data_IF_603714750554
#
_entry.id   IF_603714750554
#
_cell.length_a   1.000
_cell.length_b   1.000
_cell.length_c   1.000
_cell.angle_alpha   90.00
_cell.angle_beta   90.00
_cell.angle_gamma   90.00
#
_symmetry.space_group_name_H-M   'P 1'
#
loop_
_entity.id
_entity.type
_entity.pdbx_description
1 polymer ?
#
# COMPACT_ATOMS: atom_id res chain seq x y z
N UNK A 1 -23.25 2.31 21.39
CA UNK A 1 -22.77 3.92 21.91
C UNK A 1 -21.34 4.26 20.20
N UNK A 2 -22.04 4.94 19.96
CA UNK A 2 -21.54 5.62 19.04
C UNK A 2 -19.70 6.64 19.70
N UNK A 3 -19.01 5.91 19.79
CA UNK A 3 -17.34 6.69 19.61
C UNK A 3 -17.18 8.20 19.54
N UNK A 4 -17.65 9.25 19.54
CA UNK A 4 -16.71 10.18 18.43
C UNK A 4 -15.41 10.29 18.38
N UNK A 5 -14.92 10.49 17.15
CA UNK A 5 -13.30 10.82 16.86
C UNK A 5 -13.28 11.82 17.46
N UNK A 6 -13.88 13.01 17.51
CA UNK A 6 -13.80 14.16 18.53
C UNK A 6 -14.22 14.00 19.98
N UNK A 7 -13.58 14.16 21.08
CA UNK A 7 -13.96 14.39 22.11
C UNK A 7 -14.85 15.73 22.39
N UNK A 8 -15.73 15.79 23.35
CA UNK A 8 -16.75 16.42 23.67
C UNK A 8 -15.66 17.95 24.24
N UNK A 9 -14.51 17.28 24.96
CA UNK A 9 -13.53 18.92 24.76
C UNK A 9 -13.14 19.58 23.78
N UNK A 10 -12.93 18.71 22.92
CA UNK A 10 -12.39 18.96 21.38
C UNK A 10 -14.09 19.54 20.62
N UNK A 11 -14.68 19.42 20.59
CA UNK A 11 -16.04 20.01 20.12
C UNK A 11 -16.19 21.16 20.57
N UNK A 12 -16.30 21.28 22.02
CA UNK A 12 -16.35 22.87 22.44
C UNK A 12 -15.50 23.64 22.22
N UNK A 13 -14.06 23.47 21.91
CA UNK A 13 -13.45 24.39 21.58
C UNK A 13 -13.14 24.49 20.27
N UNK A 14 -13.61 23.23 19.17
CA UNK A 14 -14.32 23.73 17.60
C UNK A 14 -15.41 25.05 17.76
N UNK A 15 -15.97 24.59 18.29
CA UNK A 15 -17.59 25.94 18.10
C UNK A 15 -16.76 26.85 18.84
N UNK A 16 -16.38 27.09 19.96
CA UNK A 16 -15.69 28.36 20.02
C UNK A 16 -15.37 29.20 18.84
N UNK A 17 -14.14 28.44 18.31
CA UNK A 17 -13.70 29.00 17.74
C UNK A 17 -14.58 29.22 16.17
N UNK A 18 -15.30 28.26 15.56
CA UNK A 18 -16.29 28.73 14.65
C UNK A 18 -16.66 29.76 15.02
N UNK A 19 -17.80 30.25 16.00
CA UNK A 19 -18.64 30.92 16.74
C UNK A 19 -17.60 32.43 17.31
N UNK A 20 -16.26 32.38 16.22
CA UNK A 20 -15.42 33.47 16.83
C UNK A 20 -15.23 33.90 18.26
N UNK A 21 -15.53 33.07 19.13
CA UNK A 21 -15.39 33.31 20.59
C UNK A 21 -14.08 33.69 21.03
N UNK A 22 -13.37 33.87 22.11
CA UNK A 22 -12.05 34.39 22.64
C UNK A 22 -11.63 32.97 23.32
N UNK A 23 -10.81 31.91 22.99
CA UNK A 23 -10.04 31.06 23.43
C UNK A 23 -9.16 30.97 24.24
N UNK A 24 -9.23 30.57 25.81
CA UNK A 24 -8.32 30.82 26.36
C UNK A 24 -7.18 30.10 26.31
N UNK A 25 -5.94 30.08 27.05
CA UNK A 25 -5.11 29.75 26.66
C UNK A 25 -4.92 27.98 26.72
N UNK A 26 -5.95 27.31 27.07
CA UNK A 26 -5.91 25.59 27.89
C UNK A 26 -6.63 25.05 26.23
N UNK A 27 -7.21 25.86 25.71
CA UNK A 27 -8.26 25.98 24.72
C UNK A 27 -7.47 26.24 23.26
N UNK A 28 -6.34 27.04 23.38
CA UNK A 28 -5.63 27.03 22.36
C UNK A 28 -4.66 26.26 22.51
N UNK A 29 -4.17 25.79 23.50
CA UNK A 29 -3.44 24.83 23.56
C UNK A 29 -3.99 23.00 23.16
N UNK A 30 -5.80 22.93 23.31
CA UNK A 30 -6.26 22.06 22.94
C UNK A 30 -6.21 21.96 21.16
N UNK A 31 -6.90 23.25 20.86
CA UNK A 31 -6.68 23.06 19.44
C UNK A 31 -5.43 23.04 18.89
N UNK A 32 -4.13 23.51 19.34
CA UNK A 32 -3.09 22.77 18.69
C UNK A 32 -2.74 21.59 18.54
N UNK A 33 -2.58 21.08 19.64
CA UNK A 33 -1.92 19.91 20.54
C UNK A 33 -2.91 18.61 19.72
N UNK A 34 -4.37 18.98 19.54
CA UNK A 34 -5.26 17.50 19.56
C UNK A 34 -6.26 17.72 18.34
N UNK A 35 -6.97 18.91 18.73
CA UNK A 35 -7.99 19.57 17.10
C UNK A 35 -7.18 19.55 15.85
N UNK A 36 -6.04 20.32 15.71
CA UNK A 36 -5.90 20.72 14.37
C UNK A 36 -5.15 19.30 13.95
N UNK A 37 -4.40 18.35 14.93
CA UNK A 37 -3.62 17.34 14.16
C UNK A 37 -4.86 16.38 13.57
N UNK A 38 -6.03 15.81 14.20
CA UNK A 38 -6.91 15.56 13.99
C UNK A 38 -7.44 15.77 12.48
N UNK A 39 -7.45 17.19 12.50
CA UNK A 39 -8.44 17.84 11.21
C UNK A 39 -7.67 17.68 10.03
N UNK A 40 -6.52 17.78 10.34
CA UNK A 40 -5.04 17.89 9.37
C UNK A 40 -5.31 16.24 8.82
N UNK A 41 -5.33 15.45 9.76
CA UNK A 41 -5.05 13.69 9.13
C UNK A 41 -6.23 13.83 8.42
N UNK A 42 -7.38 14.36 9.08
CA UNK A 42 -9.00 14.27 8.15
C UNK A 42 -8.75 15.13 6.98
N UNK A 43 -8.10 16.06 6.76
CA UNK A 43 -7.94 17.00 5.46
C UNK A 43 -6.89 16.21 4.43
N UNK A 44 -6.02 15.01 5.05
CA UNK A 44 -5.72 14.32 3.77
C UNK A 44 -6.52 12.98 3.36
N UNK A 45 -7.58 12.62 4.04
CA UNK A 45 -8.16 11.48 3.86
C UNK A 45 -9.36 12.13 2.39
N UNK A 46 -9.27 11.29 1.44
CA UNK A 46 -9.82 12.01 0.60
C UNK A 46 -11.07 11.39 0.39
N UNK A 47 -12.36 12.30 0.55
CA UNK A 47 -13.46 11.72 0.81
C UNK A 47 -14.67 11.06 -0.12
N UNK A 48 -13.84 10.75 -1.46
CA UNK A 48 -14.49 10.00 -2.59
C UNK A 48 -13.77 8.60 -2.27
N UNK A 49 -12.53 8.54 -2.06
CA UNK A 49 -12.13 7.04 -2.06
C UNK A 49 -12.91 6.88 -0.31
N UNK A 50 -13.02 7.34 0.97
CA UNK A 50 -13.84 6.83 1.86
C UNK A 50 -15.10 6.70 1.29
N UNK A 51 -16.24 7.45 0.86
CA UNK A 51 -17.15 6.73 -0.09
C UNK A 51 -17.11 5.30 -1.00
N UNK A 52 -16.40 5.45 -1.79
CA UNK A 52 -16.02 4.24 -2.38
C UNK A 52 -15.74 3.20 -1.78
N UNK A 53 -14.84 3.13 -0.49
CA UNK A 53 -15.20 2.30 0.45
C UNK A 53 -16.30 1.61 1.40
N UNK A 54 -17.14 2.88 1.22
CA UNK A 54 -18.24 2.70 2.19
C UNK A 54 -19.00 1.95 1.39
N UNK A 55 -19.10 2.09 0.02
CA UNK A 55 -20.20 1.72 -0.71
C UNK A 55 -20.18 0.40 -0.97
N UNK A 56 -21.84 -0.07 -0.51
CA UNK A 56 -22.17 -1.42 -0.24
C UNK A 56 -21.62 -1.90 -1.69
N UNK A 57 -20.87 -3.11 -1.74
CA UNK A 57 -20.74 -3.69 -3.35
C UNK A 57 -20.98 -4.89 -3.21
N UNK A 58 -22.45 -5.61 -3.30
CA UNK A 58 -23.01 -6.84 -2.91
C UNK A 58 -21.98 -8.05 -3.74
N UNK A 59 -21.64 -7.27 -4.86
CA UNK A 59 -20.53 -8.24 -5.99
C UNK A 59 -19.39 -8.23 -5.03
N UNK A 60 -18.46 -7.91 -4.08
CA UNK A 60 -17.73 -8.30 -3.38
C UNK A 60 -17.40 -9.24 -2.33
N UNK A 61 -19.08 -9.30 -1.79
CA UNK A 61 -19.16 -10.34 -1.19
C UNK A 61 -19.17 -11.87 -1.06
N UNK A 62 -19.62 -11.63 -2.98
CA UNK A 62 -19.27 -12.80 -3.90
C UNK A 62 -18.12 -13.44 -4.14
N UNK A 63 -17.28 -12.87 -4.73
CA UNK A 63 -15.66 -12.59 -4.86
C UNK A 63 -15.69 -13.28 -3.65
N UNK A 64 -16.03 -12.38 -2.69
CA UNK A 64 -14.81 -12.77 -1.36
C UNK A 64 -15.02 -14.51 -0.97
N UNK A 65 -16.42 -14.73 -0.93
CA UNK A 65 -16.62 -15.88 -0.66
C UNK A 65 -16.26 -17.17 -1.78
N UNK A 66 -15.91 -16.51 -2.76
CA UNK A 66 -15.77 -17.55 -4.35
C UNK A 66 -14.21 -17.66 -3.76
N UNK A 67 -12.96 -16.70 -3.80
CA UNK A 67 -11.83 -16.63 -2.70
C UNK A 67 -11.32 -17.50 -1.53
N UNK A 68 -12.80 -17.41 -0.40
CA UNK A 68 -11.99 -18.15 0.39
C UNK A 68 -12.68 -19.67 0.63
N UNK A 69 -13.89 -20.19 -0.77
CA UNK A 69 -13.78 -21.88 -1.06
C UNK A 69 -12.83 -22.11 -1.76
N UNK A 70 -12.15 -21.64 -2.69
CA UNK A 70 -10.95 -22.16 -3.48
C UNK A 70 -9.96 -22.85 -2.65
N UNK A 71 -9.36 -21.27 -1.65
CA UNK A 71 -8.01 -21.61 -1.10
C UNK A 71 -8.65 -22.28 -0.16
N UNK A 72 -9.61 -22.40 0.47
CA UNK A 72 -10.25 -23.35 2.19
C UNK A 72 -10.03 -24.73 1.38
N UNK A 73 -10.34 -24.85 -0.01
CA UNK A 73 -10.42 -26.42 -0.29
C UNK A 73 -9.16 -26.91 -0.59
N UNK A 74 -8.06 -26.33 -1.12
CA UNK A 74 -6.91 -26.45 -1.76
C UNK A 74 -5.44 -26.56 -0.51
N UNK A 75 -5.80 -25.34 0.72
CA UNK A 75 -4.46 -24.84 1.39
C UNK A 75 -4.72 -25.55 2.78
N UNK A 76 -4.27 -26.67 3.16
CA UNK A 76 -4.56 -26.82 4.53
C UNK A 76 -4.11 -25.74 5.99
N UNK A 77 -4.68 -25.74 7.09
CA UNK A 77 -4.18 -24.79 7.89
C UNK A 77 -3.75 -23.22 7.48
N UNK A 78 -5.56 -23.37 6.52
CA UNK A 78 -5.01 -21.23 6.74
C UNK A 78 -5.66 -20.71 7.64
N UNK A 79 -4.58 -19.85 8.57
CA UNK A 79 -4.98 -18.98 9.35
C UNK A 79 -5.40 -17.59 9.31
N UNK A 80 -5.55 -17.09 7.48
CA UNK A 80 -6.13 -16.08 7.78
C UNK A 80 -6.03 -15.89 6.09
N UNK A 81 -7.19 -15.04 5.29
CA UNK A 81 -6.34 -15.26 4.10
C UNK A 81 -6.53 -13.45 3.92
N UNK A 82 -6.22 -12.97 3.05
CA UNK A 82 -5.73 -11.23 3.14
C UNK A 82 -6.15 -10.89 1.79
N UNK A 83 -6.87 -9.87 1.43
CA UNK A 83 -7.37 -9.34 0.06
C UNK A 83 -6.27 -7.98 0.20
N UNK A 84 -5.61 -7.48 -0.84
CA UNK A 84 -4.93 -5.89 -0.83
C UNK A 84 -4.65 -5.99 -2.47
N UNK A 85 -3.97 -4.75 -2.88
CA UNK A 85 -3.69 -4.51 -4.11
C UNK A 85 -4.82 -3.51 -4.80
N UNK A 86 -5.28 -3.61 -6.03
CA UNK A 86 -6.27 -2.46 -6.86
C UNK A 86 -7.82 -2.92 -6.53
N UNK A 87 -8.02 -3.98 -6.20
CA UNK A 87 -9.20 -4.72 -5.85
C UNK A 87 -9.88 -4.48 -4.64
N UNK A 88 -8.68 -3.66 -3.53
CA UNK A 88 -9.41 -3.43 -2.72
C UNK A 88 -9.26 -1.99 -2.16
N UNK A 89 -8.45 -1.33 -3.35
CA UNK A 89 -8.14 0.43 -3.76
C UNK A 89 -9.83 1.05 -4.36
N UNK A 90 -9.97 0.12 -5.10
CA UNK A 90 -11.30 0.09 -6.39
C UNK A 90 -12.32 -0.27 -5.25
N UNK A 91 -12.45 -0.44 -3.97
CA UNK A 91 -13.89 -1.43 -3.79
C UNK A 91 -14.59 -2.18 -4.50
N UNK A 92 -13.66 -2.80 -5.37
CA UNK A 92 -14.32 -3.58 -6.49
C UNK A 92 -14.72 -3.74 -7.75
N UNK A 93 -14.83 -2.16 -7.71
CA UNK A 93 -15.04 -1.37 -8.75
C UNK A 93 -14.53 -1.70 -10.40
N UNK A 94 -13.08 -1.38 -10.25
CA UNK A 94 -11.85 -2.08 -11.34
C UNK A 94 -10.72 -2.37 -10.79
N UNK A 95 -10.49 -3.75 -11.06
CA UNK A 95 -9.34 -4.20 -11.10
C UNK A 95 -9.27 -5.62 -12.08
N UNK A 96 -8.21 -5.31 -12.80
CA UNK A 96 -7.46 -7.26 -13.59
C UNK A 96 -7.24 -8.35 -12.50
N UNK A 97 -6.53 -8.26 -11.90
CA UNK A 97 -6.42 -9.47 -10.88
C UNK A 97 -6.77 -9.19 -9.33
N UNK A 98 -6.91 -10.20 -8.88
CA UNK A 98 -7.13 -10.12 -7.22
C UNK A 98 -5.85 -10.20 -6.38
N UNK A 99 -5.14 -9.92 -5.99
CA UNK A 99 -4.20 -10.48 -5.15
C UNK A 99 -4.64 -10.47 -4.04
N UNK A 100 -4.26 -11.56 -3.39
CA UNK A 100 -4.27 -12.87 -2.32
C UNK A 100 -3.21 -13.29 -1.42
N UNK A 101 -3.50 -12.81 -0.66
CA UNK A 101 -2.16 -13.78 0.31
C UNK A 101 -2.76 -14.54 1.40
N UNK A 102 -2.55 -15.69 1.01
CA UNK A 102 -3.16 -17.18 1.86
C UNK A 102 -2.08 -17.26 3.15
N UNK A 103 -2.54 -16.56 4.63
CA UNK A 103 -1.80 -17.12 5.82
C UNK A 103 -1.48 -18.54 5.94
N UNK A 104 -0.93 -18.97 6.72
CA UNK A 104 -0.63 -20.75 6.80
C UNK A 104 0.04 -20.87 7.96
N UNK A 105 -0.60 -21.52 9.33
CA UNK A 105 -0.05 -22.08 10.29
C UNK A 105 1.62 -22.64 10.31
N UNK A 106 2.76 -21.73 10.69
CA UNK A 106 3.46 -22.88 10.78
C UNK A 106 4.34 -23.81 10.06
N UNK A 107 4.52 -23.93 8.81
CA UNK A 107 4.32 -24.71 7.62
C UNK A 107 5.32 -24.41 7.31
N UNK A 108 6.79 -24.76 6.66
CA UNK A 108 7.52 -24.23 5.63
C UNK A 108 7.60 -25.37 4.42
N UNK A 109 6.58 -24.48 3.70
CA UNK A 109 6.28 -25.06 2.30
C UNK A 109 7.36 -24.10 1.88
N UNK A 110 8.45 -25.09 1.04
CA UNK A 110 9.16 -24.33 0.24
C UNK A 110 8.49 -23.55 -1.07
N UNK A 111 9.71 -22.93 -1.56
CA UNK A 111 9.47 -21.73 -2.21
C UNK A 111 8.61 -22.45 -3.32
N UNK A 112 9.39 -23.49 -4.13
CA UNK A 112 8.61 -24.12 -5.31
C UNK A 112 7.52 -24.72 -4.82
N UNK A 113 6.98 -25.39 -3.86
CA UNK A 113 5.46 -25.80 -3.17
C UNK A 113 4.51 -25.07 -3.21
N UNK A 114 5.02 -23.67 -2.71
CA UNK A 114 4.06 -22.36 -2.68
C UNK A 114 4.05 -22.01 -3.89
N UNK A 115 4.70 -22.22 -5.01
CA UNK A 115 4.37 -21.27 -6.10
C UNK A 115 3.49 -22.30 -6.76
N UNK A 116 3.92 -24.11 -7.11
CA UNK A 116 3.34 -24.87 -7.26
C UNK A 116 1.52 -25.15 -7.05
N UNK A 117 1.56 -24.67 -6.00
CA UNK A 117 0.18 -24.67 -5.16
C UNK A 117 -0.96 -23.56 -5.24
N UNK A 118 -0.07 -22.26 -5.34
CA UNK A 118 -0.47 -20.99 -5.60
C UNK A 118 -1.36 -21.29 -7.51
N UNK A 119 -0.21 -21.55 -8.11
CA UNK A 119 -0.74 -21.67 -9.76
C UNK A 119 -1.76 -22.32 -10.02
N UNK A 120 -1.75 -23.88 -9.29
CA UNK A 120 -3.13 -24.64 -9.49
C UNK A 120 -4.29 -24.41 -8.88
N UNK A 121 -4.11 -23.46 -7.36
CA UNK A 121 -5.09 -22.54 -7.39
C UNK A 121 -6.01 -21.38 -8.17
N UNK A 122 -4.96 -20.83 -8.92
CA UNK A 122 -4.91 -19.61 -10.09
C UNK A 122 -6.03 -20.17 -11.05
N UNK A 123 -5.38 -20.88 -11.72
CA UNK A 123 -5.70 -22.16 -12.71
C UNK A 123 -7.23 -22.43 -12.94
N UNK A 124 -7.32 -23.27 -11.43
CA UNK A 124 -8.02 -23.82 -11.42
C UNK A 124 -9.93 -22.55 -10.73
N UNK A 125 -9.28 -21.30 -10.00
CA UNK A 125 -10.23 -20.32 -9.90
C UNK A 125 -11.08 -19.78 -11.44
N UNK A 126 -12.28 -19.73 -10.79
CA UNK A 126 -13.10 -18.91 -11.43
C UNK A 126 -12.88 -17.11 -11.77
N UNK A 127 -12.15 -16.91 -11.15
CA UNK A 127 -11.08 -15.31 -10.82
C UNK A 127 -9.92 -15.54 -11.09
N UNK A 128 -9.88 -14.63 -12.29
CA UNK A 128 -8.38 -13.80 -12.17
C UNK A 128 -7.72 -13.72 -10.72
N UNK A 129 -6.87 -14.51 -9.69
CA UNK A 129 -6.28 -14.40 -8.89
C UNK A 129 -4.65 -14.44 -8.67
N UNK A 130 -3.80 -13.51 -8.30
CA UNK A 130 -2.36 -13.43 -7.58
C UNK A 130 -2.16 -14.11 -6.12
N UNK A 131 -1.53 -15.40 -6.21
CA UNK A 131 -2.05 -15.88 -4.66
C UNK A 131 -0.62 -16.07 -4.27
N UNK A 132 -0.45 -15.25 -3.07
CA UNK A 132 0.53 -15.63 -2.50
C UNK A 132 0.33 -16.67 -1.48
N UNK A 133 1.10 -17.27 -0.54
CA UNK A 133 1.37 -18.41 0.20
C UNK A 133 2.29 -18.03 0.99
N UNK A 134 1.95 -17.39 2.38
CA UNK A 134 3.01 -17.13 3.34
C UNK A 134 2.74 -18.17 4.83
N UNK A 135 3.96 -18.26 5.44
CA UNK A 135 3.82 -18.71 7.12
C UNK A 135 3.59 -17.55 8.05
N UNK A 136 2.65 -17.14 9.20
CA UNK A 136 2.80 -17.08 9.74
C UNK A 136 3.53 -16.03 10.27
N UNK A 137 5.13 -16.93 10.62
CA UNK A 137 6.41 -16.49 11.35
C UNK A 137 7.49 -15.34 9.97
N UNK A 138 6.97 -15.64 8.84
CA UNK A 138 7.44 -15.39 7.68
C UNK A 138 7.27 -13.83 7.41
N UNK A 139 5.41 -14.09 7.84
CA UNK A 139 4.68 -12.75 7.38
C UNK A 139 5.49 -11.57 7.80
N UNK A 140 5.50 -12.59 9.60
CA UNK A 140 5.77 -11.28 11.01
C UNK A 140 7.40 -10.53 10.65
N UNK A 141 7.97 -11.37 9.87
CA UNK A 141 9.68 -10.99 9.80
C UNK A 141 9.59 -10.29 8.39
N UNK A 142 8.98 -10.56 7.58
CA UNK A 142 8.87 -9.82 6.18
C UNK A 142 8.26 -8.65 6.12
N UNK A 143 7.49 -8.76 6.56
CA UNK A 143 6.61 -7.37 7.04
C UNK A 143 7.55 -6.33 7.46
N UNK A 144 7.97 -6.47 8.43
CA UNK A 144 8.80 -5.51 8.92
C UNK A 144 10.02 -4.98 8.18
N UNK A 145 10.42 -5.76 7.39
CA UNK A 145 11.96 -5.32 6.70
C UNK A 145 11.34 -4.56 4.92
N UNK A 146 10.30 -5.52 4.45
CA UNK A 146 9.58 -5.80 3.38
C UNK A 146 9.48 -4.24 2.94
N UNK A 147 9.69 -3.07 2.06
CA UNK A 147 9.18 -2.29 1.93
C UNK A 147 7.54 -2.18 1.07
N UNK A 148 8.08 -2.99 0.19
CA UNK A 148 6.72 -3.43 -1.04
C UNK A 148 5.64 -3.93 -0.43
N UNK A 149 6.18 -5.34 1.04
CA UNK A 149 4.82 -5.87 1.32
C UNK A 149 4.21 -4.88 2.59
N UNK A 150 5.30 -4.50 3.51
CA UNK A 150 4.62 -2.80 4.19
C UNK A 150 3.45 -2.20 3.51
N UNK A 151 3.65 -1.77 1.90
CA UNK A 151 2.87 -1.00 1.35
C UNK A 151 1.37 -1.65 0.66
N UNK A 152 1.70 -2.95 0.56
CA UNK A 152 0.64 -3.85 0.01
C UNK A 152 -0.20 -4.09 0.97
N UNK A 153 0.01 -4.42 2.28
CA UNK A 153 -1.28 -4.75 2.88
C UNK A 153 -1.12 -3.48 4.43
N UNK A 154 -0.91 -2.08 3.43
CA UNK A 154 -1.19 -0.93 4.11
C UNK A 154 -2.79 -0.85 3.52
N UNK A 155 -3.26 -1.52 2.46
CA UNK A 155 -4.85 -1.00 1.94
C UNK A 155 -5.62 -2.43 1.84
N UNK A 156 -5.13 -3.16 3.22
CA UNK A 156 -5.63 -4.68 2.58
C UNK A 156 -6.57 -4.97 3.84
N UNK A 157 -7.58 -6.31 3.19
CA UNK A 157 -9.01 -6.33 4.08
C UNK A 157 -8.67 -8.00 4.80
N UNK A 158 -8.49 -8.06 5.58
CA UNK A 158 -9.15 -9.96 6.30
C UNK A 158 -10.39 -9.85 5.46
N UNK A 159 -10.31 -11.37 5.01
CA UNK A 159 -11.52 -11.77 4.58
C UNK A 159 -11.72 -13.21 5.53
N UNK A 160 -10.78 -13.53 5.78
CA UNK A 160 -10.99 -14.78 6.32
C UNK A 160 -10.11 -15.31 7.86
N UNK A 161 -10.22 -15.60 8.64
CA UNK A 161 -9.67 -15.46 9.78
C UNK A 161 -9.44 -14.26 10.64
N UNK A 162 -8.06 -14.90 12.14
CA UNK A 162 -7.64 -13.52 12.45
C UNK A 162 -5.73 -13.53 12.15
N UNK A 163 -5.35 -12.72 10.87
CA UNK A 163 -4.12 -12.26 11.00
C UNK A 163 -3.78 -11.16 11.84
N UNK A 164 -3.01 -11.04 12.79
CA UNK A 164 -2.31 -9.90 13.44
C UNK A 164 -1.52 -8.90 12.55
N UNK A 165 -1.36 -8.53 11.38
CA UNK A 165 -1.01 -7.36 10.36
C UNK A 165 0.07 -6.65 11.58
N UNK A 166 1.24 -6.37 12.04
CA UNK A 166 2.31 -5.98 12.24
C UNK A 166 1.94 -4.51 12.34
N UNK A 167 2.26 -3.63 13.38
CA UNK A 167 1.61 -1.68 13.44
C UNK A 167 2.79 -1.53 12.87
N UNK A 168 4.33 -1.48 12.95
CA UNK A 168 5.30 -0.82 12.78
C UNK A 168 6.15 -1.76 11.99
N UNK A 169 7.03 -1.29 10.69
CA UNK A 169 8.28 -1.56 10.27
C UNK A 169 9.09 -0.82 10.41
N UNK A 170 10.04 -1.71 10.72
CA UNK A 170 11.61 -1.55 10.62
C UNK A 170 12.41 -1.89 9.53
N UNK A 171 12.75 -0.14 8.72
CA UNK A 171 12.69 -0.89 7.38
C UNK A 171 14.74 -0.60 7.12
N UNK A 172 15.26 -1.34 6.84
CA UNK A 172 17.07 -0.70 6.98
C UNK A 172 17.29 0.04 5.73
N UNK A 173 18.16 0.95 5.77
CA UNK A 173 18.83 1.66 5.07
C UNK A 173 19.24 0.84 3.53
N UNK A 174 19.75 -0.53 3.84
CA UNK A 174 20.08 -1.08 3.20
C UNK A 174 18.84 -2.07 1.91
N UNK A 175 17.80 -2.34 3.32
CA UNK A 175 16.70 -2.93 2.46
C UNK A 175 15.96 -1.64 1.31
N UNK A 176 16.19 -0.64 1.40
CA UNK A 176 15.67 0.64 0.80
C UNK A 176 16.98 0.67 -0.65
N UNK A 177 18.15 0.37 -0.28
CA UNK A 177 18.63 0.45 -0.99
C UNK A 177 18.56 -0.62 -2.39
N UNK A 178 18.51 -1.78 -1.75
CA UNK A 178 17.90 -2.76 -2.53
C UNK A 178 17.09 -2.69 -3.61
N UNK A 179 16.18 -2.01 -2.99
CA UNK A 179 14.62 -1.69 -3.49
C UNK A 179 14.83 -0.75 -4.26
N UNK A 180 15.74 -0.33 -4.42
CA UNK A 180 16.40 1.34 -5.46
C UNK A 180 16.84 0.84 -6.64
N UNK A 181 18.01 -0.37 -6.36
CA UNK A 181 18.76 -0.98 -7.32
C UNK A 181 17.78 -1.75 -8.38
N UNK A 182 16.77 -2.66 -8.03
CA UNK A 182 15.73 -2.94 -8.55
C UNK A 182 15.03 -1.78 -9.64
N UNK A 183 15.72 -0.56 -9.04
CA UNK A 183 15.05 0.70 -10.63
C UNK A 183 16.23 0.74 -11.25
N UNK A 184 17.46 0.41 -11.53
CA UNK A 184 18.02 0.47 -12.31
C UNK A 184 17.54 -0.44 -13.82
N UNK A 185 17.74 -0.16 -14.73
CA UNK A 185 17.18 -0.70 -15.74
C UNK A 185 18.61 -0.73 -16.54
N UNK A 186 19.71 -1.12 -15.96
CA UNK A 186 20.86 -1.00 -17.34
C UNK A 186 20.86 -2.06 -17.92
N UNK A 187 19.88 -3.06 -17.63
CA UNK A 187 19.76 -3.90 -18.83
C UNK A 187 18.42 -3.66 -19.49
N UNK A 188 18.44 -3.00 -20.49
CA UNK A 188 16.92 -2.80 -21.37
C UNK A 188 16.54 -3.70 -21.26
N UNK A 189 15.12 -3.45 -20.56
CA UNK A 189 14.03 -4.22 -21.30
C UNK A 189 12.93 -3.52 -22.62
N UNK A 190 12.17 -4.06 -23.37
CA UNK A 190 11.62 -3.71 -24.27
C UNK A 190 9.98 -3.47 -23.51
N UNK A 191 9.72 -3.90 -22.43
CA UNK A 191 8.86 -3.95 -21.67
C UNK A 191 8.52 -2.25 -20.80
N UNK A 192 7.39 -1.38 -21.08
CA UNK A 192 6.82 -0.10 -20.95
C UNK A 192 6.43 -0.62 -19.04
N UNK A 193 5.85 -1.81 -18.70
CA UNK A 193 5.14 -1.78 -17.66
C UNK A 193 6.34 -1.95 -16.58
N UNK A 194 7.88 -2.47 -17.00
CA UNK A 194 9.07 -2.47 -16.21
C UNK A 194 9.20 -1.12 -15.68
N UNK A 195 9.21 -0.06 -17.10
CA UNK A 195 9.57 1.22 -16.42
C UNK A 195 8.40 2.06 -15.07
N UNK A 196 7.20 1.75 -15.98
CA UNK A 196 6.58 2.20 -14.23
C UNK A 196 6.77 1.12 -13.46
N UNK A 197 7.08 -0.29 -13.14
CA UNK A 197 7.29 -0.33 -12.02
C UNK A 197 8.69 -0.09 -11.12
N UNK A 198 9.81 0.06 -11.93
CA UNK A 198 11.22 0.77 -11.71
C UNK A 198 10.63 2.42 -11.14
N UNK A 199 10.00 2.97 -11.45
CA UNK A 199 9.47 4.68 -11.03
C UNK A 199 8.70 4.67 -10.00
N UNK A 200 7.80 3.37 -10.10
CA UNK A 200 7.41 3.26 -8.56
C UNK A 200 7.75 3.25 -7.28
N UNK A 201 8.71 2.38 -7.62
CA UNK A 201 9.69 1.68 -6.50
C UNK A 201 10.86 3.06 -6.09
N UNK A 202 11.10 3.38 -7.28
CA UNK A 202 12.18 5.06 -6.76
C UNK A 202 10.82 5.41 -5.89
N UNK A 203 9.79 6.31 -6.31
CA UNK A 203 8.92 6.92 -5.80
C UNK A 203 8.47 6.36 -4.09
N UNK A 204 8.59 5.35 -4.08
CA UNK A 204 8.04 4.18 -3.03
C UNK A 204 9.10 4.35 -1.47
N UNK A 205 10.97 4.16 -2.56
CA UNK A 205 11.68 4.73 -1.22
C UNK A 205 11.65 6.06 -0.82
N UNK A 206 11.16 6.93 -2.20
CA UNK A 206 11.50 8.06 -1.24
C UNK A 206 10.52 8.58 -0.51
N UNK A 207 9.07 8.10 -0.62
CA UNK A 207 8.46 8.15 0.83
C UNK A 207 8.64 7.70 1.91
N UNK A 208 8.75 6.18 2.12
CA UNK A 208 9.20 5.80 3.55
C UNK A 208 10.29 6.69 3.66
N UNK A 209 11.51 6.93 3.26
CA UNK A 209 12.55 7.98 3.51
C UNK A 209 11.64 8.97 4.39
N UNK A 210 10.59 9.33 4.23
CA UNK A 210 9.81 10.43 4.73
C UNK A 210 8.90 9.66 5.79
N UNK A 211 9.23 8.57 5.74
CA UNK A 211 8.47 7.48 7.05
C UNK A 211 6.38 7.55 6.69
N UNK A 212 6.08 7.87 5.30
CA UNK A 212 5.01 7.82 4.95
C UNK A 212 4.76 6.31 3.95
N UNK A 213 3.43 5.61 4.60
CA UNK A 213 2.81 4.55 4.03
C UNK A 213 1.71 4.66 3.30
N UNK A 214 1.58 5.21 2.91
CA UNK A 214 -0.06 5.67 2.10
C UNK A 214 0.35 5.53 0.27
N UNK A 215 -0.65 4.57 -0.75
CA UNK A 215 -0.60 3.97 -1.69
C UNK A 215 -1.20 5.32 -2.11
N UNK A 216 -2.26 5.93 -1.95
CA UNK A 216 -2.88 7.38 -2.29
C UNK A 216 -1.13 8.45 -2.57
N UNK A 217 -1.21 8.57 -1.83
CA UNK A 217 0.06 9.20 -2.14
C UNK A 217 1.18 8.83 -3.06
N UNK A 218 1.37 7.82 -2.66
CA UNK A 218 2.33 7.02 -4.00
C UNK A 218 1.66 7.15 -5.36
N UNK A 219 0.35 7.26 -5.45
CA UNK A 219 -0.20 7.09 -7.02
C UNK A 219 0.01 8.53 -7.69
N UNK A 220 -0.61 9.59 -6.56
CA UNK A 220 -0.49 11.02 -6.67
C UNK A 220 0.90 10.98 -6.84
N UNK A 221 1.68 10.30 -6.66
CA UNK A 221 3.74 11.21 -7.06
C UNK A 221 3.93 10.72 -7.61
N UNK A 222 3.76 9.99 -8.29
CA UNK A 222 3.91 9.13 -9.86
C UNK A 222 2.89 10.03 -10.88
N UNK A 223 1.77 10.13 -10.46
CA UNK A 223 0.71 11.10 -11.38
C UNK A 223 1.56 12.00 -11.66
N UNK A 224 2.04 12.92 -10.44
CA UNK A 224 2.40 14.14 -11.19
C UNK A 224 3.44 14.48 -11.36
N UNK A 225 4.38 13.51 -11.30
CA UNK A 225 5.70 13.13 -12.55
C UNK A 225 5.46 12.97 -13.74
N UNK A 226 4.93 12.09 -14.32
CA UNK A 226 4.68 11.26 -15.42
C UNK A 226 3.26 12.03 -16.00
N UNK A 227 2.40 12.18 -15.42
CA UNK A 227 1.09 12.45 -15.91
C UNK A 227 -0.09 10.83 -15.74
N UNK A 228 -1.32 10.95 -15.83
CA UNK A 228 -2.00 10.09 -15.49
C UNK A 228 -2.20 9.25 -17.38
N UNK A 229 -2.01 10.12 -18.20
CA UNK A 229 -2.09 8.73 -19.41
C UNK A 229 -1.31 8.49 -19.89
N UNK A 230 0.12 8.82 -19.63
CA UNK A 230 1.38 8.41 -19.67
C UNK A 230 1.40 7.43 -19.17
N UNK A 231 1.05 7.21 -17.93
CA UNK A 231 1.20 5.93 -16.67
C UNK A 231 0.14 4.65 -17.14
N UNK A 232 -1.09 5.00 -17.70
CA UNK A 232 -1.99 4.24 -18.18
C UNK A 232 -1.03 3.38 -19.48
N UNK A 233 -0.61 4.11 -20.16
CA UNK A 233 0.13 3.38 -21.77
C UNK A 233 1.03 2.68 -21.35
N UNK A 234 2.22 3.21 -20.28
CA UNK A 234 2.93 2.71 -19.62
C UNK A 234 2.43 1.43 -18.94
N UNK A 235 1.47 1.00 -18.15
CA UNK A 235 0.79 -0.25 -17.63
C UNK A 235 0.23 -0.82 -18.76
N UNK A 236 0.22 -0.79 -19.69
CA UNK A 236 -0.58 -1.55 -21.25
C UNK A 236 0.26 -1.54 -21.83
N UNK A 237 1.37 -1.47 -21.56
CA UNK A 237 2.82 -1.42 -22.70
C UNK A 237 2.33 -0.90 -24.11
N UNK A 238 1.58 0.38 -24.40
CA UNK A 238 1.26 0.91 -25.61
C UNK A 238 2.10 2.31 -25.72
N UNK A 239 2.77 2.98 -24.67
CA UNK A 239 3.90 3.96 -25.35
C UNK A 239 4.43 4.31 -26.72
N UNK A 240 4.61 5.06 -27.37
CA UNK A 240 4.98 5.61 -28.13
C UNK A 240 6.97 5.72 -27.86
N UNK A 241 7.77 4.95 -28.55
CA UNK A 241 9.75 5.26 -28.18
C UNK A 241 9.40 7.05 -27.73
N UNK A 242 9.06 7.87 -28.42
CA UNK A 242 9.41 9.47 -27.61
C UNK A 242 8.91 9.42 -26.07
N UNK A 243 7.39 8.78 -25.86
CA UNK A 243 7.21 9.04 -24.28
C UNK A 243 7.69 7.80 -23.17
N UNK A 244 8.60 6.65 -24.09
CA UNK A 244 9.09 5.64 -23.17
C UNK A 244 10.15 6.36 -23.01
N UNK A 245 11.29 7.08 -23.89
CA UNK A 245 12.25 7.82 -23.58
C UNK A 245 12.28 8.91 -23.00
N UNK A 246 11.10 9.75 -22.25
CA UNK A 246 10.68 11.08 -21.48
C UNK A 246 10.52 9.77 -20.42
N UNK A 247 10.02 8.76 -20.02
CA UNK A 247 9.94 8.28 -18.34
C UNK A 247 10.82 7.35 -18.02
N UNK A 248 12.23 6.95 -19.28
CA UNK A 248 12.63 6.79 -18.43
C UNK A 248 14.45 7.78 -18.33
N UNK A 249 14.59 9.21 -18.97
CA UNK A 249 14.78 10.02 -18.68
C UNK A 249 14.53 10.73 -16.58
N UNK A 250 13.11 10.62 -16.46
CA UNK A 250 12.45 10.93 -15.41
C UNK A 250 13.27 10.29 -14.65
N UNK A 251 12.71 8.99 -14.69
CA UNK A 251 13.25 7.47 -13.75
C UNK A 251 14.86 7.97 -13.59
N UNK A 252 15.71 8.10 -14.60
CA UNK A 252 17.11 8.51 -14.21
C UNK A 252 17.06 9.39 -13.03
N UNK A 253 16.52 10.66 -13.33
CA UNK A 253 16.56 11.70 -12.74
C UNK A 253 16.35 11.78 -11.07
N UNK A 254 14.92 10.63 -11.04
CA UNK A 254 14.34 10.09 -9.84
C UNK A 254 15.18 9.44 -9.14
N UNK A 255 16.22 8.23 -9.51
CA UNK A 255 16.75 7.57 -9.03
C UNK A 255 18.29 7.94 -8.52
N UNK A 256 18.93 9.21 -9.28
CA UNK A 256 20.19 9.83 -8.98
C UNK A 256 19.59 10.53 -7.61
N UNK A 257 18.85 11.16 -7.85
CA UNK A 257 18.37 12.23 -6.45
C UNK A 257 17.99 11.17 -4.88
N UNK A 258 17.18 10.04 -5.52
CA UNK A 258 16.83 9.25 -4.15
C UNK A 258 18.51 8.76 -3.75
N UNK A 259 19.19 8.26 -4.72
CA UNK A 259 20.30 7.79 -3.98
C UNK A 259 21.08 8.56 -3.02
N UNK A 260 21.31 9.52 -3.72
CA UNK A 260 21.94 10.65 -3.46
C UNK A 260 21.47 10.85 -2.05
N UNK A 261 20.34 11.12 -1.66
CA UNK A 261 19.23 11.44 -0.58
C UNK A 261 19.25 10.17 0.66
N UNK A 262 19.53 8.86 0.13
CA UNK A 262 20.04 7.63 0.76
C UNK A 262 20.97 7.88 1.20
N UNK A 263 22.25 8.02 0.17
CA UNK A 263 23.38 8.23 0.68
C UNK A 263 23.68 9.03 1.86
N UNK A 264 23.39 10.31 1.09
CA UNK A 264 23.82 11.60 2.35
C UNK A 264 22.67 11.12 4.25
N UNK A 265 21.95 9.68 4.20
CA UNK A 265 20.78 9.81 5.35
C UNK A 265 22.37 9.62 6.52
N UNK A 266 21.66 9.96 7.60
CA UNK A 266 22.56 9.53 9.30
C UNK A 266 21.68 8.61 9.69
N UNK A 267 20.36 7.65 9.51
CA UNK A 267 20.03 6.59 9.75
C UNK A 267 20.48 5.25 9.50
N UNK A 268 20.13 4.53 10.27
CA UNK A 268 20.63 3.18 9.83
C UNK A 268 19.44 2.59 9.42
N UNK A 269 18.46 2.70 10.20
CA UNK A 269 16.93 2.07 10.41
C UNK A 269 15.92 3.62 10.32
N UNK A 270 15.20 3.07 9.54
CA UNK A 270 13.50 4.00 10.18
C UNK A 270 12.43 3.28 10.65
N UNK A 271 11.64 3.30 11.84
CA UNK A 271 10.73 2.93 12.77
C UNK A 271 9.59 3.88 11.66
N UNK A 272 8.22 3.20 11.62
CA UNK A 272 7.50 3.38 10.86
C UNK A 272 6.76 2.97 11.34
N UNK A 273 5.30 3.90 11.63
CA UNK A 273 3.77 3.60 12.20
C UNK A 273 2.99 3.48 11.34
N UNK A 274 2.15 2.47 11.49
CA UNK A 274 0.33 2.53 10.65
C UNK A 274 0.10 3.33 11.39
N UNK A 275 -0.51 4.62 10.86
CA UNK A 275 -1.63 5.40 11.20
C UNK A 275 -2.81 5.12 10.99
#
# INVERSE_FOLDING_TARGET
>A
MNKSILTKREMEVIRKKIDNRRLNQQDSNYLSRYVRPKLKAIKTIDPNYLLKRLSYNPSSINIERKIKKVILSKIKNVIGIIIYGSAIQSGYSDYRDIDVLAVVKNKELNKWDKWKLANEIEKGSPLNLDIQIIDEKTLNKDYIRNPSLSYQLRDSKIIYGKVKIPKKSHISKLDLRMKLDWSDLDFIPNNSKEIYDAIRNTILVKLLMKKVIDNNRLLKEIENGLGIRLIEKLKKNTVSVKEKEYALEYLKNITRETRKKLIDSKWENLEILKV
#
